data_IF_096809606791
#
_entry.id   IF_096809606791
#
_cell.length_a   1.000
_cell.length_b   1.000
_cell.length_c   1.000
_cell.angle_alpha   90.00
_cell.angle_beta   90.00
_cell.angle_gamma   90.00
#
_symmetry.space_group_name_H-M   'P 1'
#
loop_
_entity.id
_entity.type
_entity.pdbx_description
1 polymer ?
#
# COMPACT_ATOMS: atom_id res chain seq x y z
N UNK A 1 31.87 4.22 19.27
CA UNK A 1 30.15 3.68 19.67
C UNK A 1 29.52 4.14 18.37
N UNK A 2 29.17 3.08 17.73
CA UNK A 2 28.18 2.57 16.42
C UNK A 2 26.29 2.66 17.40
N UNK A 3 26.13 4.00 16.69
CA UNK A 3 24.29 3.87 17.05
C UNK A 3 23.71 3.35 15.88
N UNK A 4 23.63 1.59 15.92
CA UNK A 4 22.25 1.50 15.29
C UNK A 4 21.34 1.62 15.60
N UNK A 5 20.61 2.48 14.90
CA UNK A 5 19.31 2.45 15.42
C UNK A 5 18.27 2.10 14.47
N UNK A 6 17.76 0.71 14.84
CA UNK A 6 16.74 -0.37 15.05
C UNK A 6 15.76 0.22 14.25
N UNK A 7 15.96 0.55 12.93
CA UNK A 7 14.55 1.48 12.65
C UNK A 7 13.45 0.00 13.04
N UNK A 8 11.74 0.85 13.60
CA UNK A 8 11.31 -0.67 13.95
C UNK A 8 10.86 -0.95 12.02
N UNK A 9 10.85 -2.41 11.41
CA UNK A 9 10.92 -2.86 10.53
C UNK A 9 9.22 -3.20 10.98
N UNK A 10 8.19 -2.08 10.18
CA UNK A 10 7.21 -2.08 10.18
C UNK A 10 6.98 -3.17 9.01
N UNK A 11 6.17 -4.44 9.75
CA UNK A 11 5.71 -5.61 8.92
C UNK A 11 5.44 -4.79 7.59
N UNK A 12 5.69 -5.56 6.19
CA UNK A 12 4.96 -4.72 4.92
C UNK A 12 3.83 -5.30 4.59
N UNK A 13 2.89 -4.43 4.71
CA UNK A 13 1.20 -4.43 4.67
C UNK A 13 0.89 -4.42 3.55
N UNK A 14 -0.22 -5.41 2.56
CA UNK A 14 -0.75 -5.54 1.43
C UNK A 14 -2.08 -5.08 1.27
N UNK A 15 -2.22 -5.08 0.78
CA UNK A 15 -4.11 -3.92 0.43
C UNK A 15 -4.28 -4.35 -0.89
N UNK A 16 -5.37 -5.80 -0.96
CA UNK A 16 -5.88 -5.49 -2.62
C UNK A 16 -7.41 -4.41 -2.36
N UNK A 17 -7.08 -3.65 -3.95
CA UNK A 17 -7.98 -2.75 -3.86
C UNK A 17 -9.27 -3.49 -5.21
N UNK A 18 -10.39 -3.52 -4.66
CA UNK A 18 -11.36 -4.60 -6.11
C UNK A 18 -12.14 -3.25 -6.00
N UNK A 19 -12.09 -2.40 -7.30
CA UNK A 19 -13.47 -1.77 -7.44
C UNK A 19 -13.02 -1.93 -9.31
N UNK A 20 -14.78 -1.36 -9.50
CA UNK A 20 -15.13 -1.59 -10.90
C UNK A 20 -14.36 -0.04 -11.55
N UNK A 21 -14.66 0.85 -10.87
CA UNK A 21 -14.74 2.49 -11.64
C UNK A 21 -12.43 2.61 -11.41
N UNK A 22 -12.15 2.49 -12.69
CA UNK A 22 -10.80 2.36 -12.72
C UNK A 22 -10.11 3.69 -11.87
N UNK A 23 -10.98 4.79 -12.05
CA UNK A 23 -10.21 5.97 -11.04
C UNK A 23 -10.45 5.87 -9.66
N UNK A 24 -11.57 5.54 -9.65
CA UNK A 24 -11.58 5.20 -7.81
C UNK A 24 -10.74 4.12 -7.23
N UNK A 25 -10.45 2.95 -8.11
CA UNK A 25 -9.44 1.95 -7.48
C UNK A 25 -7.94 2.63 -7.74
N UNK A 26 -7.99 3.27 -8.40
CA UNK A 26 -6.35 4.31 -8.67
C UNK A 26 -6.43 5.18 -7.47
N UNK A 27 -7.42 5.89 -7.46
CA UNK A 27 -6.85 6.96 -6.19
C UNK A 27 -6.73 6.06 -4.53
N UNK A 28 -7.52 5.43 -4.59
CA UNK A 28 -7.81 4.30 -3.18
C UNK A 28 -6.40 3.77 -3.29
N UNK A 29 -5.41 2.96 -4.38
CA UNK A 29 -4.36 2.21 -4.73
C UNK A 29 -3.16 3.64 -4.03
N UNK A 30 -2.93 4.75 -4.89
CA UNK A 30 -2.58 6.18 -4.18
C UNK A 30 -2.50 5.95 -2.80
N UNK A 31 -4.01 6.31 -2.26
CA UNK A 31 -3.40 6.50 -0.92
C UNK A 31 -3.12 5.78 0.08
N UNK A 32 -3.19 4.30 -0.43
CA UNK A 32 -2.68 2.98 0.65
C UNK A 32 -0.86 3.34 0.17
N UNK A 33 -0.75 3.51 -0.72
CA UNK A 33 1.20 4.08 -1.15
C UNK A 33 1.09 4.68 -0.43
N UNK A 34 0.49 6.04 -0.21
CA UNK A 34 1.30 7.24 0.04
C UNK A 34 1.02 6.49 1.68
N UNK A 35 0.09 5.98 2.34
CA UNK A 35 0.37 5.33 3.74
C UNK A 35 1.21 4.39 4.41
N UNK A 36 2.47 4.29 2.84
CA UNK A 36 3.57 3.08 3.37
C UNK A 36 3.27 1.60 2.90
N UNK A 37 1.87 1.28 2.33
CA UNK A 37 1.39 0.38 2.22
C UNK A 37 1.58 -0.17 1.03
N UNK A 38 1.69 -1.21 0.49
CA UNK A 38 1.67 -1.89 -1.11
C UNK A 38 0.18 -2.27 -1.47
N UNK A 39 -0.07 -1.34 -2.60
CA UNK A 39 -0.94 -1.45 -2.62
C UNK A 39 -1.42 -2.70 -3.97
N UNK A 40 -2.73 -3.19 -4.18
CA UNK A 40 -3.01 -3.92 -5.52
C UNK A 40 -4.04 -4.12 -6.02
N UNK A 41 -4.34 -3.81 -7.10
CA UNK A 41 -5.82 -3.44 -7.95
C UNK A 41 -6.19 -4.40 -8.71
N UNK A 42 -7.27 -4.93 -8.48
CA UNK A 42 -7.80 -6.33 -9.26
C UNK A 42 -9.39 -5.32 -9.94
N UNK A 43 -9.65 -5.75 -10.91
CA UNK A 43 -10.92 -5.78 -11.95
C UNK A 43 -12.19 -7.12 -11.13
N UNK A 44 -13.50 -6.67 -10.82
CA UNK A 44 -13.95 -8.25 -11.31
C UNK A 44 -13.97 -8.54 -12.73
N UNK A 45 -14.35 -9.78 -13.17
CA UNK A 45 -13.42 -9.72 -14.59
C UNK A 45 -15.10 -9.30 -15.21
#
# INVERSE_FOLDING_TARGET
MLNSSAQPTATPRTVLVVEDEPTLATAIAQRITAEGWTARVASDG
#
